data_IF_372379543232
#
_entry.id   IF_372379543232
#
_cell.length_a   1.000
_cell.length_b   1.000
_cell.length_c   1.000
_cell.angle_alpha   90.00
_cell.angle_beta   90.00
_cell.angle_gamma   90.00
#
_symmetry.space_group_name_H-M   'P 1'
#
loop_
_entity.id
_entity.type
_entity.pdbx_description
1 polymer ?
#
# COMPACT_ATOMS: atom_id res chain seq x y z
N UNK A 1 -4.45 7.88 62.11
CA UNK A 1 -5.21 8.29 60.56
C UNK A 1 -3.44 8.96 59.76
N UNK A 2 -3.24 8.56 59.05
CA UNK A 2 -3.97 7.49 57.51
C UNK A 2 -3.02 8.60 56.23
N UNK A 3 -2.44 7.99 55.96
CA UNK A 3 -1.41 8.07 54.98
C UNK A 3 -1.88 8.31 53.90
N UNK A 4 -1.86 9.01 52.60
CA UNK A 4 -1.41 8.47 50.79
C UNK A 4 -0.74 9.22 50.54
N UNK A 5 0.51 7.92 50.19
CA UNK A 5 1.29 8.50 49.28
C UNK A 5 0.73 8.32 48.07
N UNK A 6 0.67 8.89 46.93
CA UNK A 6 0.66 8.74 45.46
C UNK A 6 1.77 9.26 44.76
N UNK A 7 2.14 8.04 43.67
CA UNK A 7 3.23 8.07 43.60
C UNK A 7 3.30 9.12 42.39
N UNK A 8 5.35 9.37 42.39
CA UNK A 8 5.91 9.77 41.48
C UNK A 8 5.47 8.92 39.74
N UNK A 9 4.75 9.70 39.12
CA UNK A 9 4.43 8.76 37.58
C UNK A 9 5.91 8.90 36.64
N UNK A 10 6.24 8.37 36.70
CA UNK A 10 7.93 8.20 35.96
C UNK A 10 7.27 7.17 34.45
N UNK A 11 7.01 8.54 33.75
CA UNK A 11 6.86 8.12 32.31
C UNK A 11 8.20 8.17 32.23
N UNK A 12 9.00 6.80 31.91
CA UNK A 12 10.19 6.46 31.67
C UNK A 12 9.99 6.53 29.96
N UNK A 13 11.21 7.60 29.55
CA UNK A 13 11.28 7.64 28.20
C UNK A 13 12.09 8.40 27.68
N UNK A 14 13.36 8.30 27.58
CA UNK A 14 14.43 9.38 27.00
C UNK A 14 14.79 10.47 27.57
N UNK A 15 16.08 10.22 27.52
CA UNK A 15 16.75 11.66 28.36
C UNK A 15 17.20 12.43 27.18
N UNK A 16 16.46 13.75 27.28
CA UNK A 16 17.04 14.97 26.57
C UNK A 16 16.35 16.19 27.37
N UNK A 17 16.39 16.61 28.72
CA UNK A 17 15.87 17.80 28.92
C UNK A 17 15.80 18.50 27.64
N UNK A 18 15.42 18.87 27.33
CA UNK A 18 15.24 20.31 26.97
C UNK A 18 15.26 21.72 27.24
N UNK A 19 16.27 22.23 27.11
CA UNK A 19 15.88 23.13 27.54
C UNK A 19 14.89 24.31 27.80
N UNK A 20 14.21 24.68 28.86
CA UNK A 20 13.15 25.10 29.12
C UNK A 20 12.68 26.46 27.97
N UNK A 21 11.93 25.57 27.20
CA UNK A 21 11.76 26.10 25.83
C UNK A 21 10.85 26.88 26.14
N UNK A 22 10.66 28.20 25.60
CA UNK A 22 9.38 28.81 25.93
C UNK A 22 7.96 28.46 25.05
N UNK A 23 7.09 27.57 24.96
CA UNK A 23 6.37 27.89 23.76
C UNK A 23 5.59 29.23 23.26
N UNK A 24 6.35 29.77 22.61
CA UNK A 24 5.56 31.13 21.79
C UNK A 24 4.90 30.75 21.31
N UNK A 25 3.52 30.87 20.91
CA UNK A 25 3.02 30.52 19.29
C UNK A 25 3.45 30.79 18.46
N UNK A 26 4.38 30.64 17.94
CA UNK A 26 4.49 31.14 16.05
C UNK A 26 3.84 30.52 15.37
N UNK A 27 3.16 31.70 15.02
CA UNK A 27 2.55 31.93 13.78
C UNK A 27 2.91 32.10 12.40
N UNK A 28 2.30 31.79 11.19
CA UNK A 28 2.95 31.82 10.06
C UNK A 28 1.26 32.38 9.35
N UNK A 29 1.77 33.60 8.25
CA UNK A 29 0.45 34.61 8.22
C UNK A 29 -0.42 33.25 7.38
N UNK A 30 -1.35 32.73 7.85
CA UNK A 30 -2.41 31.69 7.42
C UNK A 30 -3.29 32.34 6.30
N UNK A 31 -2.89 33.35 5.81
CA UNK A 31 -3.75 33.48 4.49
C UNK A 31 -3.94 32.87 3.23
N UNK A 32 -5.10 31.96 3.67
CA UNK A 32 -5.19 30.70 2.78
C UNK A 32 -5.29 31.36 1.31
N UNK A 33 -4.37 31.12 0.75
CA UNK A 33 -3.82 31.11 -0.61
C UNK A 33 -4.47 29.59 -0.96
N UNK A 34 -5.41 29.69 -1.71
CA UNK A 34 -6.22 28.50 -1.82
C UNK A 34 -5.32 27.99 -3.27
N UNK A 35 -4.29 27.21 -2.69
CA UNK A 35 -3.37 27.11 -3.75
C UNK A 35 -4.17 26.13 -4.75
N UNK A 36 -4.91 25.58 -5.06
CA UNK A 36 -5.69 24.90 -6.06
C UNK A 36 -6.50 26.05 -6.87
N UNK A 37 -6.02 27.22 -6.66
CA UNK A 37 -6.50 28.87 -7.60
C UNK A 37 -5.48 28.98 -8.77
N UNK A 38 -4.66 28.16 -8.24
CA UNK A 38 -3.34 28.69 -9.08
C UNK A 38 -3.12 26.99 -10.17
N UNK A 39 -3.95 26.04 -10.05
CA UNK A 39 -4.00 25.03 -10.77
C UNK A 39 -3.37 23.73 -10.74
N UNK A 40 -1.82 23.83 -9.80
CA UNK A 40 -0.99 23.05 -10.39
C UNK A 40 -0.24 22.78 -9.09
N UNK A 41 -1.31 22.33 -8.13
CA UNK A 41 -0.84 21.30 -7.06
C UNK A 41 -1.10 19.75 -7.52
N UNK A 42 -0.19 18.63 -7.51
CA UNK A 42 -0.12 17.58 -7.24
C UNK A 42 0.45 16.58 -6.41
N UNK A 43 -0.64 15.66 -6.22
CA UNK A 43 0.09 14.81 -4.71
C UNK A 43 1.06 14.13 -5.63
N UNK A 44 1.76 13.24 -4.62
CA UNK A 44 2.94 12.22 -5.14
C UNK A 44 1.95 10.78 -6.04
N UNK A 45 1.01 10.43 -5.81
CA UNK A 45 0.34 9.40 -6.43
C UNK A 45 -0.35 10.12 -7.79
N UNK A 46 -0.97 11.64 -8.01
CA UNK A 46 -1.14 12.05 -8.92
C UNK A 46 -0.31 12.28 -9.90
N UNK A 47 1.08 12.71 -9.22
CA UNK A 47 2.77 12.66 -10.48
C UNK A 47 3.11 11.67 -10.86
N UNK A 48 3.08 10.20 -10.11
CA UNK A 48 3.36 8.68 -9.95
C UNK A 48 2.56 8.12 -11.16
N UNK A 49 0.89 8.57 -11.11
CA UNK A 49 0.16 7.98 -12.54
C UNK A 49 0.21 8.83 -13.47
N UNK A 50 0.25 9.81 -13.68
CA UNK A 50 0.25 10.50 -15.15
C UNK A 50 2.28 10.10 -15.61
N UNK A 51 3.08 9.99 -14.87
CA UNK A 51 4.43 9.57 -15.47
C UNK A 51 4.44 7.77 -15.67
N UNK A 52 3.58 7.31 -15.34
CA UNK A 52 3.39 5.96 -15.69
C UNK A 52 2.57 6.06 -16.69
N UNK A 53 1.58 6.00 -17.13
CA UNK A 53 1.12 6.21 -18.58
C UNK A 53 1.34 7.14 -19.21
N UNK A 54 2.50 8.08 -18.97
CA UNK A 54 3.39 8.75 -19.94
C UNK A 54 4.07 7.80 -20.60
N UNK A 55 4.80 6.75 -19.33
CA UNK A 55 5.91 5.85 -20.10
C UNK A 55 5.45 4.42 -21.08
N UNK A 56 3.87 4.75 -20.92
CA UNK A 56 3.18 3.84 -22.08
C UNK A 56 2.16 2.28 -21.22
N UNK A 57 2.69 2.59 -19.95
CA UNK A 57 1.98 1.21 -18.50
C UNK A 57 0.99 1.83 -18.35
N UNK A 58 0.64 0.56 -18.14
CA UNK A 58 -0.87 0.49 -17.20
C UNK A 58 -1.10 0.72 -15.85
N UNK A 59 -1.92 2.41 -15.97
CA UNK A 59 -1.53 3.09 -14.57
C UNK A 59 -2.19 2.26 -13.30
N UNK A 60 -3.56 1.26 -13.31
CA UNK A 60 -4.11 0.60 -12.04
C UNK A 60 -4.22 -0.68 -13.11
N UNK A 61 -3.56 -1.66 -12.36
CA UNK A 61 -3.46 -2.96 -13.07
C UNK A 61 -5.25 -3.41 -13.16
N UNK A 62 -5.62 -3.93 -14.48
CA UNK A 62 -6.46 -4.05 -14.52
C UNK A 62 -7.35 -5.64 -13.70
N UNK A 63 -8.15 -5.30 -12.53
CA UNK A 63 -8.21 -6.70 -11.75
C UNK A 63 -9.70 -7.08 -11.86
N UNK A 64 -9.42 -8.39 -12.87
CA UNK A 64 -10.37 -9.27 -12.71
C UNK A 64 -10.28 -10.36 -11.51
N UNK A 65 -11.01 -10.21 -10.84
CA UNK A 65 -11.61 -11.44 -9.42
C UNK A 65 -12.04 -12.55 -10.21
N UNK A 66 -11.32 -13.50 -9.99
CA UNK A 66 -11.77 -14.67 -10.43
C UNK A 66 -11.81 -15.70 -8.68
N UNK A 67 -13.18 -16.24 -8.70
CA UNK A 67 -13.63 -17.28 -7.21
C UNK A 67 -12.52 -18.30 -7.37
N UNK A 68 -12.75 -19.66 -6.61
CA UNK A 68 -12.12 -20.46 -6.75
C UNK A 68 -12.39 -21.52 -7.38
N UNK A 69 -13.77 -21.90 -7.60
CA UNK A 69 -14.59 -22.58 -8.06
C UNK A 69 -14.47 -21.93 -9.43
N UNK A 70 -14.53 -20.88 -9.91
CA UNK A 70 -14.27 -20.29 -11.61
C UNK A 70 -13.05 -21.06 -11.81
N UNK A 71 -12.31 -20.90 -11.26
CA UNK A 71 -10.56 -21.28 -11.19
C UNK A 71 -10.57 -22.78 -11.59
N UNK A 72 -11.35 -23.95 -10.79
CA UNK A 72 -11.38 -24.94 -10.74
C UNK A 72 -11.98 -25.30 -12.30
N UNK A 73 -13.37 -24.79 -12.45
CA UNK A 73 -14.08 -25.29 -13.50
C UNK A 73 -13.51 -24.72 -14.99
N UNK A 74 -12.36 -23.74 -14.76
CA UNK A 74 -11.77 -23.33 -15.84
C UNK A 74 -10.48 -24.27 -16.56
N UNK A 75 -9.63 -24.35 -15.46
CA UNK A 75 -8.31 -25.21 -15.31
C UNK A 75 -8.81 -26.49 -15.74
N UNK A 76 -10.00 -27.47 -14.88
CA UNK A 76 -10.39 -28.46 -15.32
C UNK A 76 -11.51 -28.40 -16.77
N UNK A 77 -11.74 -27.44 -17.11
CA UNK A 77 -12.56 -27.62 -18.59
C UNK A 77 -10.62 -27.74 -19.59
N UNK A 78 -9.76 -27.00 -19.61
CA UNK A 78 -8.28 -26.74 -20.64
C UNK A 78 -8.15 -27.91 -20.09
N UNK A 79 -8.14 -28.59 -19.06
CA UNK A 79 -7.56 -29.77 -19.09
C UNK A 79 -8.41 -31.07 -20.11
N UNK A 80 -9.26 -31.01 -20.55
CA UNK A 80 -10.35 -31.73 -20.71
C UNK A 80 -11.53 -32.70 -19.68
N UNK A 81 -11.13 -32.59 -18.63
CA UNK A 81 -11.84 -33.02 -17.13
C UNK A 81 -12.69 -32.44 -16.83
N UNK A 82 -13.84 -32.94 -16.45
CA UNK A 82 -15.33 -33.06 -16.24
C UNK A 82 -15.23 -32.61 -14.79
N UNK A 83 -15.74 -31.23 -14.21
CA UNK A 83 -15.73 -30.85 -13.10
C UNK A 83 -16.63 -30.88 -12.61
N UNK A 84 -16.91 -31.48 -11.23
CA UNK A 84 -18.38 -31.69 -11.23
C UNK A 84 -18.60 -31.16 -9.70
N UNK A 85 -18.02 -29.68 -9.76
CA UNK A 85 -18.70 -29.07 -8.10
C UNK A 85 -18.21 -29.73 -6.52
N UNK A 86 -18.43 -29.05 -5.99
CA UNK A 86 -18.78 -29.00 -4.55
C UNK A 86 -19.73 -29.82 -4.17
N UNK A 87 -19.89 -31.26 -3.82
CA UNK A 87 -21.61 -31.40 -3.92
C UNK A 87 -21.88 -31.40 -2.96
N UNK A 88 -23.32 -31.08 -2.61
CA UNK A 88 -24.36 -31.09 -2.00
C UNK A 88 -24.25 -31.43 -0.47
N UNK A 89 -24.51 -31.70 0.62
CA UNK A 89 -24.37 -33.06 1.29
C UNK A 89 -25.77 -33.48 1.38
N UNK A 90 -26.13 -34.84 1.78
CA UNK A 90 -27.18 -35.32 1.32
C UNK A 90 -27.72 -36.04 2.86
N UNK A 91 -29.08 -36.24 3.42
CA UNK A 91 -29.05 -36.87 4.55
C UNK A 91 -29.24 -38.37 4.21
N UNK A 92 -28.84 -39.15 5.41
CA UNK A 92 -29.09 -40.03 5.20
C UNK A 92 -30.52 -40.74 5.33
N UNK A 93 -31.85 -40.50 5.64
CA UNK A 93 -32.79 -40.61 4.85
C UNK A 93 -33.24 -40.47 3.30
N UNK A 94 -32.57 -39.15 2.82
CA UNK A 94 -33.09 -39.08 1.09
C UNK A 94 -31.64 -40.47 0.45
N UNK A 95 -30.85 -40.83 1.49
CA UNK A 95 -29.73 -41.28 0.55
C UNK A 95 -30.63 -43.42 0.47
N UNK A 96 -31.14 -43.78 2.06
CA UNK A 96 -31.66 -44.65 2.18
C UNK A 96 -32.97 -44.50 1.54
N UNK A 97 -33.59 -43.96 0.51
CA UNK A 97 -34.75 -43.28 -0.20
C UNK A 97 -34.09 -43.86 -1.59
N UNK A 98 -33.48 -43.41 -1.82
CA UNK A 98 -32.46 -43.82 -3.17
C UNK A 98 -32.37 -45.04 -3.40
N UNK A 99 -31.72 -45.34 -2.29
CA UNK A 99 -30.98 -47.06 -2.22
C UNK A 99 -32.27 -48.02 -2.37
N UNK A 100 -33.48 -47.87 -1.34
CA UNK A 100 -34.45 -48.33 -1.38
C UNK A 100 -35.18 -48.80 -3.05
N UNK A 101 -35.13 -47.65 -3.33
CA UNK A 101 -35.49 -47.38 -4.91
C UNK A 101 -34.96 -48.22 -6.18
N UNK A 102 -33.54 -48.16 -6.14
CA UNK A 102 -32.03 -48.69 -7.27
C UNK A 102 -32.18 -50.00 -6.78
N UNK A 103 -32.43 -51.11 -5.49
CA UNK A 103 -32.48 -51.94 -5.29
C UNK A 103 -34.02 -52.69 -6.52
N UNK A 104 -34.74 -51.50 -6.34
CA UNK A 104 -36.52 -52.67 -6.51
C UNK A 104 -37.20 -52.65 -5.92
N UNK A 105 -37.18 -51.52 -5.27
CA UNK A 105 -38.38 -51.59 -3.85
C UNK A 105 -39.16 -50.08 -4.10
N UNK A 106 -39.36 -49.64 -5.40
CA UNK A 106 -39.89 -48.41 -5.33
C UNK A 106 -41.36 -48.14 -4.87
N UNK A 107 -42.07 -49.09 -4.73
CA UNK A 107 -43.64 -49.05 -4.18
C UNK A 107 -43.47 -48.80 -2.72
N UNK A 108 -42.66 -49.93 -2.09
CA UNK A 108 -41.89 -49.66 -0.72
C UNK A 108 -41.93 -48.15 -0.22
N UNK A 109 -40.66 -47.61 -1.21
CA UNK A 109 -40.32 -46.34 -0.72
C UNK A 109 -41.42 -45.05 -1.12
N UNK A 110 -42.46 -45.37 -1.80
CA UNK A 110 -43.77 -44.04 -2.04
C UNK A 110 -44.30 -44.77 -0.89
N UNK A 111 -44.92 -45.49 -0.29
CA UNK A 111 -45.80 -45.82 0.87
C UNK A 111 -45.29 -45.95 2.33
N UNK A 112 -43.60 -45.77 2.22
CA UNK A 112 -43.70 -45.29 3.82
C UNK A 112 -43.49 -46.78 4.57
N UNK A 113 -43.71 -47.63 3.62
CA UNK A 113 -43.81 -49.30 4.35
C UNK A 113 -43.10 -50.10 3.83
N UNK A 114 -41.72 -49.92 4.67
CA UNK A 114 -40.25 -50.56 5.06
C UNK A 114 -40.56 -51.79 5.33
N UNK A 115 -39.95 -53.14 4.97
CA UNK A 115 -40.36 -54.07 5.37
C UNK A 115 -39.25 -54.16 6.64
N UNK A 116 -39.61 -55.50 8.03
CA UNK A 116 -38.49 -55.46 9.40
C UNK A 116 -37.43 -55.22 8.96
N UNK A 117 -36.69 -55.10 8.99
CA UNK A 117 -35.11 -55.06 9.61
C UNK A 117 -34.66 -54.18 8.06
N UNK A 118 -34.88 -53.83 6.68
CA UNK A 118 -35.16 -53.03 5.98
C UNK A 118 -34.06 -51.63 5.82
N UNK A 119 -34.32 -51.04 6.71
CA UNK A 119 -33.96 -49.65 7.64
C UNK A 119 -32.51 -49.83 8.12
N UNK A 120 -32.50 -50.51 9.03
CA UNK A 120 -31.20 -51.20 9.23
C UNK A 120 -30.44 -51.29 8.46
N UNK A 121 -30.61 -52.49 7.76
CA UNK A 121 -29.99 -52.88 6.94
C UNK A 121 -29.18 -52.12 5.56
N UNK A 122 -30.32 -50.98 5.36
CA UNK A 122 -29.40 -49.86 4.38
C UNK A 122 -28.56 -48.52 5.36
N UNK A 123 -28.82 -48.49 6.46
CA UNK A 123 -28.24 -48.28 7.51
C UNK A 123 -26.70 -48.93 7.19
N UNK A 124 -26.43 -50.24 7.62
CA UNK A 124 -25.18 -50.63 7.63
C UNK A 124 -25.03 -50.83 6.31
N UNK A 125 -25.29 -51.14 5.14
CA UNK A 125 -24.64 -50.28 3.79
C UNK A 125 -24.13 -49.25 3.77
N UNK A 126 -24.34 -48.07 4.05
CA UNK A 126 -24.26 -46.56 4.02
C UNK A 126 -22.98 -46.45 5.04
N UNK A 127 -23.01 -46.88 6.75
CA UNK A 127 -22.19 -46.68 7.46
C UNK A 127 -20.76 -47.69 6.77
N UNK A 128 -20.85 -48.83 6.39
CA UNK A 128 -20.03 -49.47 5.81
C UNK A 128 -18.82 -48.85 4.41
N UNK A 129 -19.78 -48.27 3.68
CA UNK A 129 -19.63 -47.50 2.81
C UNK A 129 -18.47 -46.67 2.94
N UNK A 130 -18.81 -45.54 4.33
CA UNK A 130 -18.49 -44.52 4.73
C UNK A 130 -16.90 -44.41 5.06
N UNK A 131 -16.98 -45.90 5.99
CA UNK A 131 -15.38 -46.94 6.65
C UNK A 131 -14.79 -47.32 4.95
N UNK A 132 -15.51 -47.85 4.35
CA UNK A 132 -14.70 -48.11 3.53
C UNK A 132 -13.94 -47.01 2.91
N UNK A 133 -14.76 -45.86 2.10
CA UNK A 133 -14.47 -45.00 1.36
C UNK A 133 -13.08 -44.40 2.08
N UNK A 134 -13.62 -44.15 3.62
CA UNK A 134 -12.20 -43.39 4.66
C UNK A 134 -10.93 -44.10 4.63
N UNK A 135 -10.93 -45.57 4.52
CA UNK A 135 -10.03 -46.53 4.62
C UNK A 135 -8.93 -46.57 3.33
N UNK A 136 -9.88 -46.90 2.47
CA UNK A 136 -9.23 -47.25 1.04
C UNK A 136 -9.02 -46.34 0.15
N UNK A 137 -9.81 -45.03 0.13
CA UNK A 137 -8.75 -43.85 -0.55
C UNK A 137 -8.56 -42.44 -0.17
N UNK A 138 -8.39 -42.63 1.55
CA UNK A 138 -7.89 -41.81 2.00
C UNK A 138 -8.30 -40.28 1.77
N UNK A 139 -9.78 -40.30 1.37
CA UNK A 139 -10.53 -38.90 1.16
C UNK A 139 -10.08 -38.45 2.88
N UNK A 140 -8.86 -37.77 3.11
CA UNK A 140 -8.53 -37.18 4.70
C UNK A 140 -9.23 -35.97 4.82
N UNK A 141 -10.89 -36.50 5.59
CA UNK A 141 -10.75 -35.05 6.74
C UNK A 141 -10.07 -35.14 8.12
N UNK A 142 -9.35 -33.84 7.90
CA UNK A 142 -9.41 -33.95 9.96
C UNK A 142 -10.33 -33.99 10.71
N UNK A 143 -11.47 -34.33 10.18
CA UNK A 143 -12.86 -34.34 11.39
C UNK A 143 -13.08 -35.86 10.88
N UNK A 144 -13.46 -36.55 12.61
CA UNK A 144 -13.48 -37.60 12.15
C UNK A 144 -14.31 -38.28 11.74
N UNK A 145 -15.10 -39.37 11.14
CA UNK A 145 -16.25 -40.01 10.50
C UNK A 145 -17.54 -40.16 11.34
N UNK A 146 -18.33 -38.86 10.88
CA UNK A 146 -19.82 -39.02 11.71
C UNK A 146 -20.86 -40.18 11.74
N UNK A 147 -21.04 -40.89 12.45
CA UNK A 147 -21.96 -42.48 12.72
C UNK A 147 -23.28 -41.83 12.49
N UNK A 148 -23.67 -42.70 11.69
CA UNK A 148 -25.35 -42.09 11.24
C UNK A 148 -26.35 -43.08 12.48
N UNK A 149 -27.20 -41.99 13.00
CA UNK A 149 -27.78 -42.47 13.63
C UNK A 149 -29.05 -42.10 13.77
N UNK A 150 -29.09 -40.53 12.98
CA UNK A 150 -30.58 -40.01 13.10
C UNK A 150 -30.98 -39.58 11.28
N UNK A 151 -31.90 -40.16 11.22
CA UNK A 151 -32.48 -39.44 9.38
C UNK A 151 -32.03 -38.32 9.13
N UNK A 152 -31.68 -37.22 9.74
CA UNK A 152 -31.37 -36.04 9.73
C UNK A 152 -29.46 -36.07 9.44
N UNK A 153 -29.05 -36.85 9.70
CA UNK A 153 -27.87 -36.90 9.80
C UNK A 153 -27.13 -36.88 8.25
N UNK A 154 -26.09 -36.22 8.31
CA UNK A 154 -25.83 -35.92 6.60
C UNK A 154 -24.26 -36.64 6.21
N UNK A 155 -24.16 -36.91 5.50
CA UNK A 155 -22.65 -37.62 4.53
C UNK A 155 -21.59 -36.95 5.06
N UNK A 156 -20.57 -37.61 5.93
CA UNK A 156 -19.28 -36.37 6.25
C UNK A 156 -18.27 -36.96 4.89
N UNK A 157 -18.29 -37.71 4.01
CA UNK A 157 -17.58 -38.41 2.73
C UNK A 157 -18.55 -37.48 1.92
N UNK A 158 -18.36 -37.50 0.27
CA UNK A 158 -18.87 -37.26 -0.72
C UNK A 158 -20.21 -37.94 -0.75
N UNK A 159 -21.79 -37.25 -1.15
CA UNK A 159 -22.64 -38.68 -1.32
C UNK A 159 -22.80 -39.36 -2.40
N UNK A 160 -22.54 -39.25 -3.09
CA UNK A 160 -22.09 -39.72 -4.60
C UNK A 160 -21.40 -41.11 -4.39
N UNK A 161 -20.06 -40.85 -3.99
CA UNK A 161 -19.27 -41.67 -3.84
C UNK A 161 -19.94 -42.92 -2.38
N UNK A 162 -20.41 -42.83 -1.68
CA UNK A 162 -21.16 -43.40 -0.45
C UNK A 162 -21.97 -43.93 -1.03
N UNK A 163 -22.96 -43.39 -1.77
CA UNK A 163 -24.47 -43.88 -2.64
C UNK A 163 -23.93 -45.10 -3.27
N UNK A 164 -23.10 -44.93 -4.38
CA UNK A 164 -22.69 -45.79 -5.36
C UNK A 164 -21.89 -47.08 -4.39
N UNK A 165 -21.05 -47.08 -3.59
CA UNK A 165 -20.43 -48.09 -2.82
C UNK A 165 -21.59 -48.54 -2.21
N UNK A 166 -22.34 -48.39 -1.46
CA UNK A 166 -23.63 -48.81 -0.67
C UNK A 166 -24.50 -49.72 -1.48
N UNK A 167 -24.80 -49.08 -3.04
CA UNK A 167 -25.53 -49.41 -3.69
C UNK A 167 -25.10 -50.80 -4.56
N UNK A 168 -23.67 -50.53 -4.99
CA UNK A 168 -23.34 -51.74 -5.37
C UNK A 168 -22.91 -52.63 -4.27
N UNK A 169 -22.52 -52.73 -2.69
CA UNK A 169 -22.62 -53.52 -1.54
C UNK A 169 -24.30 -54.06 -1.38
N UNK A 170 -25.31 -53.27 -1.94
CA UNK A 170 -27.00 -54.18 -1.18
C UNK A 170 -26.93 -54.73 -2.31
N UNK A 171 -27.10 -54.07 -3.72
CA UNK A 171 -27.05 -55.40 -5.31
C UNK A 171 -26.50 -56.84 -5.08
N UNK A 172 -24.91 -56.49 -4.69
CA UNK A 172 -24.22 -57.62 -4.44
C UNK A 172 -25.06 -58.86 -3.47
N UNK A 173 -24.74 -57.96 -1.95
CA UNK A 173 -25.55 -58.64 -1.19
C UNK A 173 -26.86 -59.59 -1.32
N UNK A 174 -27.85 -58.59 -2.64
CA UNK A 174 -29.01 -59.51 -3.12
C UNK A 174 -28.55 -60.30 -4.32
N UNK A 175 -27.66 -60.89 -4.87
CA UNK A 175 -27.34 -61.51 -5.90
C UNK A 175 -27.46 -61.24 -7.04
N UNK A 176 -27.78 -59.63 -7.37
CA UNK A 176 -28.15 -59.08 -8.18
C UNK A 176 -27.01 -58.59 -9.32
N UNK A 177 -26.51 -59.11 -10.81
CA UNK A 177 -25.70 -58.96 -11.84
C UNK A 177 -25.10 -57.55 -11.99
N UNK A 178 -26.06 -56.49 -11.82
CA UNK A 178 -25.48 -55.45 -12.60
C UNK A 178 -24.96 -54.82 -11.06
N UNK A 179 -24.68 -55.32 -9.76
CA UNK A 179 -23.39 -54.83 -8.93
C UNK A 179 -21.73 -54.27 -9.61
N UNK A 180 -21.44 -54.87 -10.49
CA UNK A 180 -20.49 -55.16 -10.92
C UNK A 180 -20.52 -53.52 -11.63
N UNK A 181 -21.23 -52.85 -12.54
CA UNK A 181 -21.63 -51.72 -13.26
C UNK A 181 -21.50 -50.60 -12.22
N UNK A 182 -22.09 -50.79 -11.09
CA UNK A 182 -22.01 -49.78 -9.73
C UNK A 182 -20.61 -49.51 -9.14
N UNK A 183 -19.83 -50.63 -9.03
CA UNK A 183 -18.35 -50.40 -8.43
C UNK A 183 -17.43 -49.83 -9.69
N UNK A 184 -17.51 -50.11 -11.14
CA UNK A 184 -17.43 -49.55 -11.63
C UNK A 184 -17.33 -48.18 -12.41
N UNK A 185 -18.58 -47.28 -11.97
CA UNK A 185 -19.16 -46.60 -11.83
C UNK A 185 -18.02 -45.14 -10.64
N UNK A 186 -17.97 -45.96 -9.53
CA UNK A 186 -17.36 -45.84 -8.57
C UNK A 186 -15.96 -45.35 -8.78
N UNK A 187 -14.93 -46.14 -9.29
CA UNK A 187 -13.96 -46.09 -9.78
C UNK A 187 -13.69 -44.82 -11.05
N UNK A 188 -14.44 -44.97 -11.57
CA UNK A 188 -14.57 -43.65 -12.52
C UNK A 188 -15.26 -42.40 -12.05
N UNK A 189 -15.32 -42.27 -10.63
CA UNK A 189 -15.94 -40.98 -10.09
C UNK A 189 -14.70 -40.81 -9.79
N UNK A 190 -14.11 -41.59 -8.52
CA UNK A 190 -12.90 -41.33 -7.94
C UNK A 190 -11.51 -41.13 -8.29
N UNK A 191 -11.41 -41.90 -9.76
CA UNK A 191 -10.66 -40.92 -10.80
C UNK A 191 -10.33 -39.25 -11.17
N UNK A 192 -11.82 -39.47 -11.02
CA UNK A 192 -12.40 -37.87 -11.18
C UNK A 192 -12.33 -36.88 -10.01
N UNK A 193 -12.33 -37.47 -8.86
CA UNK A 193 -12.51 -36.50 -8.10
C UNK A 193 -10.51 -36.47 -7.43
N UNK A 194 -10.00 -37.50 -7.75
CA UNK A 194 -8.43 -37.19 -7.57
C UNK A 194 -7.82 -36.11 -8.23
N UNK A 195 -8.37 -36.35 -9.64
CA UNK A 195 -8.02 -34.99 -10.28
C UNK A 195 -8.34 -33.81 -9.99
N UNK A 196 -9.17 -33.69 -9.46
CA UNK A 196 -9.69 -32.40 -9.04
C UNK A 196 -8.91 -31.70 -7.85
N UNK A 197 -8.53 -32.74 -6.64
CA UNK A 197 -7.33 -32.32 -5.59
C UNK A 197 -6.03 -31.77 -6.23
N UNK A 198 -5.60 -32.66 -7.29
CA UNK A 198 -4.04 -32.29 -7.46
C UNK A 198 -4.31 -30.86 -8.43
N UNK A 199 -5.52 -30.41 -9.07
CA UNK A 199 -5.84 -28.79 -9.68
C UNK A 199 -5.93 -27.78 -8.57
N UNK A 200 -6.34 -28.40 -7.53
CA UNK A 200 -6.53 -27.50 -6.09
C UNK A 200 -5.34 -26.93 -5.57
N UNK A 201 -4.44 -27.83 -5.79
CA UNK A 201 -2.52 -27.84 -5.38
C UNK A 201 -1.89 -26.64 -6.10
N UNK A 202 -2.45 -27.10 -7.85
CA UNK A 202 -1.62 -26.28 -8.94
C UNK A 202 -2.01 -25.08 -8.89
N UNK A 203 -3.40 -24.28 -8.63
CA UNK A 203 -4.04 -23.30 -8.64
C UNK A 203 -3.62 -22.45 -7.35
N UNK A 204 -3.47 -23.52 -6.34
CA UNK A 204 -2.70 -22.62 -5.18
C UNK A 204 -1.14 -22.40 -4.94
N UNK A 205 -0.44 -22.93 -5.48
CA UNK A 205 1.34 -22.97 -5.69
C UNK A 205 1.32 -22.16 -7.10
N UNK A 206 0.40 -22.49 -8.40
CA UNK A 206 0.49 -20.78 -9.40
C UNK A 206 0.37 -19.63 -8.71
N UNK A 207 -0.93 -19.40 -7.36
CA UNK A 207 -0.95 -17.90 -6.79
C UNK A 207 0.40 -17.63 -6.15
N UNK A 208 0.93 -18.33 -4.99
CA UNK A 208 2.04 -18.21 -4.59
C UNK A 208 3.18 -18.02 -5.18
N UNK A 209 3.30 -18.76 -6.76
CA UNK A 209 4.62 -18.61 -7.53
C UNK A 209 3.80 -17.62 -7.78
N UNK A 210 3.53 -16.48 -8.20
CA UNK A 210 3.26 -15.50 -8.96
C UNK A 210 2.87 -14.44 -7.64
N UNK A 211 2.80 -14.39 -6.47
CA UNK A 211 2.76 -13.78 -5.14
C UNK A 211 4.25 -13.41 -4.87
N UNK A 212 4.78 -14.31 -4.83
CA UNK A 212 6.69 -14.71 -5.21
C UNK A 212 7.29 -13.62 -5.99
N UNK A 213 6.84 -14.16 -7.20
CA UNK A 213 7.29 -13.13 -8.26
C UNK A 213 7.20 -11.78 -8.63
N UNK A 214 6.17 -11.45 -7.67
CA UNK A 214 5.42 -10.24 -8.11
C UNK A 214 5.45 -9.40 -6.60
N UNK A 215 6.10 -9.81 -5.65
CA UNK A 215 6.37 -9.21 -4.33
C UNK A 215 5.91 -7.99 -3.80
N UNK A 216 4.87 -7.26 -3.93
CA UNK A 216 3.98 -6.20 -3.49
C UNK A 216 2.92 -6.29 -3.42
N UNK A 217 2.25 -5.47 -2.01
CA UNK A 217 0.92 -5.79 -1.53
C UNK A 217 0.19 -6.36 -1.38
N UNK A 218 -0.57 -7.41 -0.61
CA UNK A 218 -1.45 -8.08 -0.79
C UNK A 218 -2.63 -7.01 -0.55
N UNK A 219 -2.98 -7.62 -2.18
CA UNK A 219 -4.99 -6.73 -2.17
C UNK A 219 -5.67 -7.80 -0.80
N UNK A 220 -6.17 -6.59 -0.48
CA UNK A 220 -7.16 -6.87 0.91
C UNK A 220 -8.22 -8.13 0.86
N UNK A 221 -8.78 -8.05 -0.57
CA UNK A 221 -10.01 -8.69 -0.71
C UNK A 221 -9.79 -10.19 -1.41
N UNK A 222 -8.81 -10.82 -0.40
CA UNK A 222 -8.72 -12.32 -1.74
C UNK A 222 -8.34 -13.39 -0.01
N UNK A 223 -8.04 -14.10 0.08
CA UNK A 223 -7.47 -15.34 0.63
C UNK A 223 -6.51 -16.20 0.06
N UNK A 224 -5.45 -16.30 0.89
CA UNK A 224 -4.44 -17.60 0.96
C UNK A 224 -4.13 -18.38 2.02
N UNK A 225 -3.92 -19.87 1.33
CA UNK A 225 -4.63 -20.47 0.51
C UNK A 225 -5.68 -20.41 0.27
N UNK A 226 -6.71 -20.52 -1.09
CA UNK A 226 -7.75 -20.80 -1.44
C UNK A 226 -8.13 -21.77 -1.04
N UNK A 227 -9.54 -22.00 -0.08
CA UNK A 227 -10.04 -23.41 0.51
C UNK A 227 -11.60 -23.41 -0.30
N UNK A 228 -11.92 -22.37 0.23
CA UNK A 228 -13.58 -22.35 0.26
C UNK A 228 -13.83 -22.14 -1.70
N UNK A 229 -15.00 -22.77 -2.11
CA UNK A 229 -15.80 -22.42 -3.34
C UNK A 229 -15.23 -20.59 -4.11
N UNK A 230 -16.02 -20.06 -3.11
CA UNK A 230 -16.30 -18.57 -3.20
C UNK A 230 -15.12 -17.63 -2.73
N UNK A 231 -13.94 -18.48 -2.20
CA UNK A 231 -12.20 -17.51 -2.14
C UNK A 231 -12.07 -17.23 -3.50
N UNK A 232 -11.29 -15.36 -2.89
CA UNK A 232 -11.43 -14.49 -4.41
C UNK A 232 -9.56 -14.82 -4.61
N UNK A 233 -9.32 -14.55 -5.38
CA UNK A 233 -7.87 -14.58 -5.75
C UNK A 233 -7.16 -12.81 -4.76
N UNK A 234 -6.31 -13.52 -4.38
CA UNK A 234 -5.14 -12.31 -3.82
C UNK A 234 -4.14 -11.28 -4.83
N UNK A 235 -4.17 -11.99 -6.42
CA UNK A 235 -3.91 -10.98 -7.33
C UNK A 235 -4.51 -11.12 -8.35
N UNK A 236 -4.74 -10.59 -9.49
CA UNK A 236 -5.17 -11.26 -10.63
C UNK A 236 -5.66 -12.02 -11.27
N UNK A 237 -6.46 -12.57 -11.30
CA UNK A 237 -7.50 -14.07 -11.68
C UNK A 237 -7.18 -14.28 -12.70
N UNK A 238 -6.88 -13.42 -13.87
CA UNK A 238 -6.55 -13.60 -15.29
C UNK A 238 -5.37 -14.47 -15.02
N UNK A 239 -3.92 -13.90 -14.18
CA UNK A 239 -2.99 -14.04 -14.38
C UNK A 239 -2.74 -15.58 -13.29
N UNK A 240 -3.48 -15.62 -12.50
CA UNK A 240 -3.55 -16.81 -11.70
C UNK A 240 -4.28 -18.46 -12.67
N UNK A 241 -5.51 -18.12 -13.24
CA UNK A 241 -5.86 -18.94 -14.49
C UNK A 241 -4.93 -19.31 -15.31
N UNK A 242 -4.46 -18.33 -16.47
CA UNK A 242 -3.27 -18.86 -16.81
C UNK A 242 -1.87 -20.01 -16.62
N UNK A 243 -1.29 -18.98 -15.76
CA UNK A 243 -0.59 -20.11 -14.86
C UNK A 243 -0.89 -21.64 -14.35
N UNK A 244 -1.89 -21.57 -14.01
CA UNK A 244 -2.42 -22.70 -13.49
C UNK A 244 -2.74 -23.52 -14.41
N UNK A 245 -3.21 -23.29 -15.28
CA UNK A 245 -3.41 -24.19 -17.05
C UNK A 245 -2.41 -24.49 -17.12
N UNK A 246 -0.94 -23.71 -17.51
CA UNK A 246 0.38 -23.75 -17.68
C UNK A 246 0.95 -25.18 -17.16
N UNK A 247 0.78 -24.81 -15.78
CA UNK A 247 1.31 -25.49 -14.30
C UNK A 247 1.05 -27.16 -15.10
N UNK A 248 -0.54 -27.32 -15.13
CA UNK A 248 -1.49 -28.15 -15.17
C UNK A 248 -1.04 -29.02 -16.24
N UNK A 249 -1.00 -28.48 -17.48
CA UNK A 249 -1.03 -29.29 -18.69
C UNK A 249 0.85 -29.36 -18.96
N UNK A 250 1.23 -28.81 -18.06
CA UNK A 250 2.69 -29.57 -17.99
C UNK A 250 2.84 -30.67 -17.15
N UNK A 251 1.93 -30.49 -16.05
CA UNK A 251 2.05 -31.70 -15.12
C UNK A 251 1.34 -32.96 -15.67
N UNK A 252 0.67 -32.63 -16.59
CA UNK A 252 -0.01 -33.89 -17.60
C UNK A 252 0.68 -34.09 -19.20
N UNK A 253 1.82 -33.49 -19.46
CA UNK A 253 2.56 -33.52 -20.37
C UNK A 253 1.58 -33.34 -21.66
N UNK A 254 0.38 -32.15 -21.94
CA UNK A 254 0.17 -31.75 -23.22
C UNK A 254 0.76 -30.92 -23.17
N UNK A 255 1.46 -30.94 -24.98
CA UNK A 255 1.82 -29.80 -25.57
C UNK A 255 1.72 -28.53 -25.27
N UNK A 256 0.98 -28.23 -24.97
CA UNK A 256 0.14 -26.80 -25.27
C UNK A 256 0.57 -26.05 -24.26
N UNK A 257 1.24 -26.70 -23.06
CA UNK A 257 1.63 -25.71 -21.91
C UNK A 257 2.28 -24.40 -22.03
N UNK A 258 3.30 -24.36 -22.86
CA UNK A 258 4.49 -23.52 -23.54
C UNK A 258 4.00 -22.37 -23.95
N UNK A 259 2.85 -22.35 -24.91
CA UNK A 259 2.55 -21.55 -25.43
C UNK A 259 1.20 -20.97 -24.55
N UNK A 260 0.84 -21.38 -22.85
CA UNK A 260 0.48 -20.62 -21.77
C UNK A 260 1.63 -19.43 -21.31
N UNK A 261 2.77 -20.29 -21.08
CA UNK A 261 3.52 -19.95 -20.24
C UNK A 261 4.57 -18.44 -21.64
N UNK A 262 4.30 -18.19 -23.05
CA UNK A 262 4.02 -17.24 -23.73
C UNK A 262 3.51 -16.02 -23.48
N UNK A 263 2.10 -16.70 -23.32
CA UNK A 263 1.26 -15.41 -22.90
C UNK A 263 1.52 -14.88 -21.89
N UNK A 264 1.58 -15.32 -20.97
CA UNK A 264 2.17 -15.00 -19.19
C UNK A 264 2.98 -14.15 -19.47
N UNK A 265 4.71 -14.40 -20.08
CA UNK A 265 5.37 -13.43 -20.05
C UNK A 265 5.20 -12.33 -21.23
N UNK A 266 4.41 -12.44 -22.03
CA UNK A 266 3.77 -11.05 -22.82
C UNK A 266 2.43 -10.28 -21.58
N UNK A 267 1.64 -11.21 -20.72
CA UNK A 267 1.08 -10.09 -19.68
C UNK A 267 2.10 -9.48 -18.68
N UNK A 268 3.24 -9.73 -18.39
CA UNK A 268 4.26 -9.76 -17.47
C UNK A 268 5.04 -8.57 -17.73
N UNK A 269 5.13 -8.33 -19.30
CA UNK A 269 5.79 -6.94 -19.88
C UNK A 269 4.35 -5.95 -19.99
N UNK A 270 3.57 -5.75 -19.30
CA UNK A 270 2.57 -4.73 -19.38
C UNK A 270 3.05 -3.58 -18.40
N UNK A 271 3.13 -4.37 -16.93
CA UNK A 271 3.77 -3.13 -15.75
C UNK A 271 5.08 -3.83 -14.85
N UNK A 272 6.12 -3.36 -15.06
CA UNK A 272 7.56 -3.67 -14.14
C UNK A 272 6.69 -3.82 -12.92
N UNK A 273 7.25 -4.75 -11.79
CA UNK A 273 6.40 -5.01 -10.60
C UNK A 273 6.90 -3.68 -9.46
N UNK A 274 8.12 -3.28 -9.42
CA UNK A 274 8.68 -1.94 -8.95
C UNK A 274 7.94 -0.58 -9.21
N UNK A 275 7.25 -0.71 -10.70
CA UNK A 275 7.40 0.66 -10.89
C UNK A 275 7.00 1.42 -10.42
N UNK A 276 5.91 1.83 -9.13
CA UNK A 276 5.84 2.36 -8.41
C UNK A 276 6.32 2.98 -7.63
N UNK A 277 7.57 2.13 -7.08
CA UNK A 277 8.50 2.73 -5.84
C UNK A 277 9.77 3.12 -6.78
N UNK A 278 9.66 3.23 -7.92
CA UNK A 278 10.64 3.71 -8.96
C UNK A 278 10.56 4.58 -9.51
N UNK A 279 9.31 5.16 -9.85
CA UNK A 279 8.38 6.08 -10.19
C UNK A 279 8.81 7.44 -8.93
N UNK A 280 8.71 6.85 -8.14
CA UNK A 280 8.08 7.68 -6.81
C UNK A 280 9.93 8.09 -6.59
N UNK A 281 10.99 7.49 -6.26
CA UNK A 281 12.11 7.72 -6.86
C UNK A 281 12.20 8.79 -7.47
N UNK A 282 12.22 8.92 -8.73
CA UNK A 282 12.61 9.89 -9.81
C UNK A 282 11.79 10.96 -9.45
N UNK A 283 10.34 11.06 -8.91
CA UNK A 283 9.40 12.18 -8.30
C UNK A 283 10.22 13.00 -7.71
N UNK A 284 11.08 12.15 -6.04
CA UNK A 284 11.53 12.46 -4.95
C UNK A 284 12.73 13.31 -6.01
N UNK A 285 13.89 12.76 -6.92
CA UNK A 285 15.02 13.04 -6.75
C UNK A 285 14.42 14.47 -7.96
N UNK A 286 13.85 14.03 -8.90
CA UNK A 286 13.12 15.58 -9.25
C UNK A 286 12.96 16.91 -8.95
N UNK A 287 12.37 16.54 -7.84
CA UNK A 287 11.93 17.32 -6.75
C UNK A 287 13.13 18.38 -6.29
N UNK A 288 13.70 16.96 -5.60
CA UNK A 288 15.27 18.11 -4.53
C UNK A 288 16.38 18.56 -5.61
N UNK A 289 16.43 18.29 -6.92
CA UNK A 289 17.05 18.42 -7.83
C UNK A 289 16.58 19.73 -8.49
N UNK A 290 15.52 20.36 -8.65
CA UNK A 290 14.98 21.38 -9.15
C UNK A 290 14.88 22.43 -7.50
N UNK A 291 14.65 22.01 -6.52
CA UNK A 291 14.71 23.17 -5.33
C UNK A 291 16.32 23.37 -5.00
N UNK A 292 17.21 22.37 -5.31
CA UNK A 292 18.52 22.85 -5.01
C UNK A 292 19.06 23.77 -6.02
N UNK A 293 18.99 23.44 -7.22
CA UNK A 293 19.19 24.53 -8.36
C UNK A 293 18.14 25.44 -8.51
N UNK A 294 17.42 26.16 -8.46
CA UNK A 294 16.59 26.75 -8.50
C UNK A 294 16.36 27.55 -7.33
N UNK A 295 16.56 28.75 -7.06
CA UNK A 295 15.70 29.29 -5.92
C UNK A 295 14.44 30.02 -5.79
N UNK A 296 14.55 30.54 -7.43
CA UNK A 296 13.32 30.89 -7.58
C UNK A 296 11.84 30.00 -7.50
N UNK A 297 12.46 28.61 -7.41
CA UNK A 297 11.46 27.92 -7.53
C UNK A 297 11.08 27.58 -5.65
N UNK A 298 11.35 27.78 -5.08
CA UNK A 298 11.05 27.81 -3.38
C UNK A 298 10.30 28.97 -2.79
N UNK A 299 9.25 28.41 -2.08
CA UNK A 299 8.45 29.44 -1.78
C UNK A 299 9.00 30.06 -0.75
N UNK A 300 8.64 31.40 -0.78
CA UNK A 300 9.21 32.12 0.69
C UNK A 300 8.11 32.49 1.39
N UNK A 301 7.67 32.35 3.02
CA UNK A 301 7.11 32.72 3.78
C UNK A 301 7.00 34.20 5.13
N UNK A 302 6.45 34.36 5.61
CA UNK A 302 6.70 35.13 7.04
C UNK A 302 6.73 34.52 7.98
N UNK A 303 7.43 34.17 9.00
CA UNK A 303 7.06 34.07 10.44
C UNK A 303 6.62 34.49 11.50
N UNK A 304 5.82 34.97 12.26
CA UNK A 304 6.09 35.52 13.76
C UNK A 304 6.51 35.38 14.93
N UNK A 305 7.06 35.97 15.23
CA UNK A 305 7.33 35.39 16.84
C UNK A 305 6.85 36.42 18.18
N UNK A 306 6.66 35.98 19.24
CA UNK A 306 5.90 36.34 20.03
C UNK A 306 6.90 36.37 21.51
N UNK A 307 7.74 37.57 21.68
CA UNK A 307 8.87 37.23 22.68
C UNK A 307 8.10 37.52 23.66
N UNK A 308 8.78 36.78 24.71
CA UNK A 308 8.74 36.82 26.15
C UNK A 308 9.86 37.63 27.05
N UNK A 309 9.38 38.74 27.53
CA UNK A 309 10.08 39.70 28.33
C UNK A 309 11.05 38.38 29.23
N UNK A 310 12.71 38.53 29.12
CA UNK A 310 13.37 37.66 29.81
C UNK A 310 13.76 36.48 29.05
N UNK A 311 13.21 35.94 28.18
CA UNK A 311 12.97 34.91 26.99
C UNK A 311 13.94 35.28 25.63
N UNK A 312 15.17 34.21 25.51
CA UNK A 312 15.84 34.58 24.61
C UNK A 312 15.84 33.08 23.89
N UNK A 313 15.40 32.38 23.98
CA UNK A 313 15.53 31.05 23.21
C UNK A 313 13.61 30.69 22.95
N UNK A 314 13.46 30.44 21.74
CA UNK A 314 12.22 30.18 21.05
C UNK A 314 12.27 28.63 19.94
N UNK A 315 11.29 27.53 20.26
CA UNK A 315 11.05 26.46 19.19
C UNK A 315 11.16 27.24 18.04
N UNK A 316 11.57 26.23 16.95
CA UNK A 316 11.21 26.28 15.52
C UNK A 316 10.07 25.42 15.85
N UNK A 317 9.10 25.81 15.14
CA UNK A 317 7.75 25.09 14.93
C UNK A 317 8.15 23.62 14.07
N UNK A 318 8.50 22.64 14.76
CA UNK A 318 9.08 21.28 13.83
C UNK A 318 7.25 20.47 13.32
N UNK A 319 6.18 21.11 13.88
CA UNK A 319 5.22 20.44 13.83
C UNK A 319 4.00 20.90 12.43
N UNK A 320 4.95 21.41 11.78
CA UNK A 320 3.81 21.53 10.06
C UNK A 320 4.64 20.87 9.47
N UNK A 321 3.73 20.52 8.31
CA UNK A 321 3.90 20.34 7.17
C UNK A 321 4.96 20.85 6.28
N UNK A 322 4.71 21.71 6.99
CA UNK A 322 6.18 22.45 6.17
C UNK A 322 6.45 23.91 6.60
N UNK A 323 8.23 23.26 6.75
CA UNK A 323 9.05 23.71 8.05
C UNK A 323 9.68 24.75 7.15
N UNK A 324 10.35 25.87 8.30
CA UNK A 324 11.29 26.97 7.75
C UNK A 324 12.45 26.64 7.49
N UNK A 325 12.84 26.52 6.04
CA UNK A 325 14.52 25.92 5.96
C UNK A 325 15.44 27.60 6.39
N UNK A 326 16.25 26.88 7.87
CA UNK A 326 17.11 28.04 8.54
C UNK A 326 18.74 28.58 7.57
N UNK A 327 18.72 27.46 6.74
CA UNK A 327 19.81 27.66 6.67
C UNK A 327 19.23 28.90 4.92
N UNK A 328 18.56 28.92 5.14
CA UNK A 328 17.49 29.98 3.49
C UNK A 328 16.52 30.56 4.29
N UNK A 329 17.11 31.69 5.40
CA UNK A 329 16.63 33.09 5.91
C UNK A 329 17.06 33.94 5.23
N UNK A 330 16.13 34.84 4.31
CA UNK A 330 16.16 35.86 3.52
C UNK A 330 16.37 37.50 4.69
N UNK A 331 15.52 37.10 5.65
CA UNK A 331 15.52 38.73 6.43
C UNK A 331 14.86 38.39 8.13
N UNK A 332 15.52 38.91 8.63
CA UNK A 332 14.52 38.75 9.79
C UNK A 332 14.85 40.26 10.46
N UNK A 333 13.81 40.52 11.22
CA UNK A 333 13.31 41.79 12.04
C UNK A 333 12.46 41.98 13.31
N UNK A 334 12.71 42.57 13.88
CA UNK A 334 11.97 43.25 15.29
C UNK A 334 10.91 44.40 14.98
N UNK A 335 10.06 44.58 15.47
CA UNK A 335 9.11 45.32 15.66
C UNK A 335 9.06 46.23 17.16
N UNK A 336 9.09 47.78 16.76
CA UNK A 336 9.53 48.46 17.94
C UNK A 336 8.75 49.37 17.73
N UNK A 337 7.63 49.49 18.63
CA UNK A 337 6.23 50.44 18.66
C UNK A 337 5.73 50.40 17.24
N UNK A 338 5.84 50.70 15.70
CA UNK A 338 5.38 51.03 14.48
C UNK A 338 6.50 50.58 13.39
N UNK A 339 7.88 50.97 14.11
CA UNK A 339 8.83 50.30 13.16
C UNK A 339 9.56 48.82 12.88
N UNK A 340 9.91 48.08 11.98
CA UNK A 340 10.51 47.53 11.49
C UNK A 340 11.98 47.49 11.55
N UNK A 341 12.97 47.07 12.08
CA UNK A 341 13.83 46.95 12.82
C UNK A 341 14.68 45.46 12.00
N UNK A 342 15.97 45.89 11.10
CA UNK A 342 16.33 44.31 11.14
C UNK A 342 17.51 43.84 11.98
N UNK A 343 17.22 42.34 12.59
CA UNK A 343 18.23 41.89 13.42
C UNK A 343 19.27 41.29 12.42
N UNK A 344 20.52 41.54 13.86
CA UNK A 344 21.57 40.71 12.92
C UNK A 344 21.71 39.35 12.77
N UNK A 345 22.04 38.79 12.13
CA UNK A 345 22.74 37.21 12.00
C UNK A 345 23.29 37.04 12.67
N UNK A 346 23.60 36.35 13.80
CA UNK A 346 24.76 35.46 14.68
C UNK A 346 25.25 36.15 15.80
N UNK A 347 25.58 35.67 17.38
CA UNK A 347 25.61 36.37 18.46
C UNK A 347 27.41 35.81 18.56
N UNK A 348 28.11 36.74 18.65
CA UNK A 348 29.24 36.60 19.36
C UNK A 348 29.31 36.22 20.86
N UNK A 349 30.50 34.84 20.81
CA UNK A 349 31.04 34.31 22.41
C UNK A 349 30.52 35.41 23.22
N UNK A 350 31.32 36.24 22.88
CA UNK A 350 31.40 37.44 24.22
C UNK A 350 30.39 37.78 24.50
N UNK A 351 29.21 37.85 23.62
CA UNK A 351 28.28 38.36 24.24
C UNK A 351 27.09 37.93 25.49
N UNK A 352 27.49 36.34 25.58
CA UNK A 352 26.92 35.62 26.40
C UNK A 352 27.16 35.97 27.81
N UNK A 353 28.21 36.22 27.93
CA UNK A 353 28.36 36.63 29.24
C UNK A 353 28.01 37.73 30.20
N UNK A 354 26.97 39.03 29.10
CA UNK A 354 26.34 39.33 29.53
C UNK A 354 24.73 39.45 29.99
N UNK A 355 24.23 40.36 30.91
CA UNK A 355 23.11 39.79 31.30
C UNK A 355 22.05 39.95 31.54
N UNK A 356 22.13 41.24 30.78
CA UNK A 356 21.59 42.95 30.41
C UNK A 356 20.45 42.69 29.76
N UNK A 357 18.99 42.94 29.77
CA UNK A 357 18.35 43.04 29.62
C UNK A 357 17.67 44.37 28.61
N UNK A 358 17.22 43.88 27.15
CA UNK A 358 17.27 45.19 26.11
C UNK A 358 16.91 44.82 25.57
N UNK A 359 15.82 45.34 23.74
CA UNK A 359 15.44 45.40 22.66
C UNK A 359 16.63 44.58 21.81
N UNK A 360 15.90 43.43 21.59
CA UNK A 360 16.83 42.12 20.93
C UNK A 360 17.55 42.87 19.31
N UNK A 361 18.89 43.02 19.71
CA UNK A 361 19.40 43.21 18.42
C UNK A 361 20.07 42.05 17.36
N UNK A 362 20.25 40.77 17.84
CA UNK A 362 21.07 39.26 17.33
C UNK A 362 19.86 38.71 17.23
N UNK A 363 19.87 37.59 16.22
CA UNK A 363 19.65 36.56 15.98
C UNK A 363 20.52 35.28 15.88
N UNK A 364 20.19 34.41 16.37
CA UNK A 364 20.98 32.80 15.90
C UNK A 364 19.90 31.85 15.47
N UNK A 365 20.03 30.84 14.36
CA UNK A 365 19.43 29.96 14.66
C UNK A 365 20.36 28.45 14.68
N UNK A 366 19.77 27.88 15.26
CA UNK A 366 20.69 26.28 15.43
C UNK A 366 19.38 25.12 15.67
N UNK A 367 19.24 24.47 16.88
CA UNK A 367 18.31 23.34 17.13
C UNK A 367 16.93 24.45 17.68
N UNK A 368 17.37 25.91 18.06
CA UNK A 368 16.56 26.50 18.33
C UNK A 368 16.51 28.20 17.80
N UNK A 369 15.25 29.25 17.74
CA UNK A 369 15.92 30.31 17.25
C UNK A 369 15.78 31.03 18.50
N UNK A 370 17.48 31.48 18.84
CA UNK A 370 18.08 32.41 20.14
C UNK A 370 18.07 33.87 19.42
N UNK A 371 17.61 34.53 19.96
CA UNK A 371 17.91 36.02 19.71
C UNK A 371 18.25 36.58 21.41
N UNK A 372 18.99 37.71 20.83
CA UNK A 372 20.20 38.99 21.89
C UNK A 372 19.45 39.78 21.80
N UNK A 373 19.93 40.87 22.57
CA UNK A 373 20.05 40.65 24.29
C UNK A 373 18.81 39.95 24.31
N UNK A 374 18.50 39.34 25.72
CA UNK A 374 17.15 39.08 25.96
C UNK A 374 16.12 39.77 25.79
N UNK A 375 14.83 39.83 25.75
CA UNK A 375 14.02 41.29 25.73
C UNK A 375 13.51 41.56 27.10
N UNK A 376 13.83 43.03 27.00
CA UNK A 376 13.04 43.47 28.32
C UNK A 376 11.57 44.11 28.48
N UNK A 377 11.26 43.49 27.58
CA UNK A 377 9.55 43.46 27.36
C UNK A 377 9.25 42.39 25.95
N UNK A 378 7.77 42.41 26.01
CA UNK A 378 7.49 41.83 24.35
C UNK A 378 7.64 42.54 23.30
N UNK A 379 7.82 42.03 22.50
CA UNK A 379 8.00 42.06 21.20
C UNK A 379 7.78 41.58 19.99
N UNK A 380 7.39 42.00 18.99
CA UNK A 380 6.70 40.69 17.42
C UNK A 380 8.40 41.10 16.80
N UNK A 381 8.62 39.54 16.60
CA UNK A 381 10.12 39.08 15.41
C UNK A 381 9.25 38.65 13.90
N UNK A 382 9.85 38.80 13.07
CA UNK A 382 9.53 38.08 12.12
C UNK A 382 10.47 38.29 11.38
N UNK A 383 10.45 36.81 10.74
CA UNK A 383 11.45 36.24 9.89
C UNK A 383 10.69 35.95 8.88
N UNK A 384 11.38 36.03 7.29
CA UNK A 384 10.93 35.95 6.33
C UNK A 384 12.26 34.63 6.06
N UNK A 385 11.75 34.01 5.21
CA UNK A 385 12.78 32.42 4.47
C UNK A 385 11.94 31.40 3.85
N UNK A 386 12.90 30.71 2.94
CA UNK A 386 12.17 29.65 2.24
C UNK A 386 11.77 28.29 2.99
N UNK A 387 10.15 27.69 2.23
CA UNK A 387 10.14 26.88 3.02
C UNK A 387 11.56 25.25 2.51
N UNK A 388 11.31 24.66 3.63
CA UNK A 388 12.21 23.52 3.47
C UNK A 388 11.32 22.77 2.38
N UNK A 389 11.56 21.17 2.12
CA UNK A 389 11.52 20.05 0.95
C UNK A 389 10.51 19.65 1.55
N UNK A 390 9.35 19.42 1.53
CA UNK A 390 8.45 18.34 1.95
C UNK A 390 9.02 16.67 1.98
N UNK A 391 9.51 15.74 2.97
CA UNK A 391 8.91 14.39 2.39
C UNK A 391 8.04 13.81 1.92
N UNK A 392 8.36 12.82 0.61
CA UNK A 392 7.28 12.59 -0.15
C UNK A 392 7.04 11.22 0.08
N UNK A 393 6.18 10.80 1.52
CA UNK A 393 6.13 9.45 2.08
C UNK A 393 4.82 8.92 1.70
N UNK A 394 3.48 9.55 1.48
CA UNK A 394 2.29 8.53 1.21
C UNK A 394 2.12 9.34 -0.10
N UNK A 395 0.51 8.68 -0.41
CA UNK A 395 -0.09 8.96 -1.88
C UNK A 395 -0.67 10.40 -1.57
N UNK A 396 -0.77 10.76 -0.79
CA UNK A 396 -1.57 12.34 -0.46
C UNK A 396 -0.83 13.11 -0.32
N UNK A 397 1.12 12.87 -0.30
CA UNK A 397 1.59 14.10 0.00
C UNK A 397 1.91 15.28 -1.25
N UNK A 398 1.48 16.15 -1.05
CA UNK A 398 1.72 17.53 -2.21
C UNK A 398 3.20 17.77 -2.40
N UNK A 399 2.99 18.13 -3.81
CA UNK A 399 4.98 18.66 -4.01
C UNK A 399 4.98 20.07 -3.38
N UNK A 400 5.80 20.58 -3.00
CA UNK A 400 6.54 21.39 -2.60
C UNK A 400 6.84 22.32 -3.96
N UNK A 401 7.35 22.12 -4.61
CA UNK A 401 7.98 22.71 -5.72
C UNK A 401 6.84 22.61 -7.25
N UNK A 402 6.79 23.55 -7.83
CA UNK A 402 5.43 23.70 -9.12
C UNK A 402 5.42 21.79 -9.76
N UNK A 403 4.70 21.60 -9.44
CA UNK A 403 4.38 20.16 -10.19
C UNK A 403 4.17 19.86 -11.35
N UNK A 404 4.23 20.84 -12.70
CA UNK A 404 4.67 20.61 -13.75
C UNK A 404 6.25 20.63 -14.10
N UNK A 405 7.29 20.85 -13.30
CA UNK A 405 8.43 21.16 -13.54
C UNK A 405 8.60 19.63 -12.58
N UNK A 406 8.58 19.60 -11.90
CA UNK A 406 8.81 18.21 -11.17
C UNK A 406 8.46 16.87 -12.09
N UNK A 407 7.25 16.53 -12.58
CA UNK A 407 6.44 15.87 -13.55
C UNK A 407 7.27 16.04 -14.72
N UNK A 408 7.73 17.10 -15.28
CA UNK A 408 8.30 16.80 -16.88
C UNK A 408 10.29 16.40 -16.52
N UNK A 409 10.63 16.83 -15.25
CA UNK A 409 11.76 16.50 -15.21
C UNK A 409 12.04 15.01 -14.79
N UNK A 410 11.00 14.18 -13.84
CA UNK A 410 10.91 13.04 -13.54
C UNK A 410 10.28 12.14 -14.73
N UNK A 411 9.35 12.48 -15.71
CA UNK A 411 9.26 11.77 -16.96
C UNK A 411 10.25 11.27 -17.58
N UNK A 412 11.65 12.61 -17.88
CA UNK A 412 12.50 12.58 -18.60
C UNK A 412 13.48 11.50 -18.00
N UNK A 413 13.72 11.50 -16.89
CA UNK A 413 14.74 10.67 -15.99
C UNK A 413 14.16 9.11 -16.09
N UNK A 414 13.04 8.96 -15.99
CA UNK A 414 12.10 7.87 -16.30
C UNK A 414 12.23 7.33 -17.41
N UNK A 415 12.47 7.84 -18.44
CA UNK A 415 12.32 7.36 -19.97
C UNK A 415 13.77 7.21 -20.57
N UNK A 416 14.15 8.27 -19.86
CA UNK A 416 16.14 7.66 -20.36
C UNK A 416 15.78 6.47 -19.55
N UNK A 417 16.02 6.22 -18.12
CA UNK A 417 16.32 4.94 -17.62
C UNK A 417 15.22 3.50 -18.32
N UNK A 418 14.26 3.80 -19.10
CA UNK A 418 13.30 2.98 -19.80
C UNK A 418 14.20 2.93 -21.26
N UNK A 419 15.22 3.68 -21.46
CA UNK A 419 15.64 3.74 -22.88
C UNK A 419 14.96 4.18 -23.90
N UNK A 420 13.64 4.90 -23.42
CA UNK A 420 12.69 5.59 -24.56
C UNK A 420 13.28 6.85 -25.64
N UNK A 421 13.06 6.53 -26.64
CA UNK A 421 14.34 8.04 -27.29
C UNK A 421 13.61 9.21 -27.65
N UNK A 422 12.51 9.65 -26.76
CA UNK A 422 12.09 10.66 -26.82
C UNK A 422 11.99 11.21 -25.21
N UNK A 423 13.02 10.45 -24.54
CA UNK A 423 13.54 11.41 -22.92
C UNK A 423 14.10 12.75 -23.02
N UNK A 424 15.02 12.40 -24.33
CA UNK A 424 15.71 14.01 -24.10
C UNK A 424 14.88 15.45 -24.71
N UNK A 425 13.69 14.77 -25.58
CA UNK A 425 12.82 16.05 -26.08
C UNK A 425 12.06 16.40 -24.48
N UNK A 426 11.18 15.24 -23.54
CA UNK A 426 10.97 16.08 -22.31
C UNK A 426 11.83 16.93 -21.43
N UNK A 427 13.39 16.11 -21.46
CA UNK A 427 13.98 17.13 -20.36
C UNK A 427 14.23 18.36 -21.40
N UNK A 428 14.26 18.58 -22.37
CA UNK A 428 14.28 19.71 -23.09
C UNK A 428 12.63 21.02 -22.69
N UNK A 429 12.28 20.11 -23.00
CA UNK A 429 10.24 20.91 -22.13
C UNK A 429 10.67 21.02 -20.61
N UNK A 430 10.94 20.31 -20.11
CA UNK A 430 11.55 20.33 -18.69
C UNK A 430 12.39 21.91 -18.63
N UNK A 431 13.59 21.93 -18.94
CA UNK A 431 14.10 23.36 -18.92
C UNK A 431 13.97 24.08 -19.61
N UNK A 432 13.02 24.04 -20.67
CA UNK A 432 12.46 25.55 -21.07
C UNK A 432 11.01 25.54 -19.90
N UNK A 433 10.78 24.89 -19.68
CA UNK A 433 9.26 25.68 -18.27
C UNK A 433 9.76 26.33 -17.24
N UNK A 434 11.28 25.19 -16.90
CA UNK A 434 12.01 26.19 -15.82
C UNK A 434 12.35 26.98 -16.16
N UNK A 435 12.90 27.87 -17.26
CA UNK A 435 13.61 28.98 -17.75
C UNK A 435 12.08 30.12 -17.60
N UNK A 436 10.81 29.40 -18.37
CA UNK A 436 9.70 30.26 -18.42
C UNK A 436 9.36 31.11 -16.55
N UNK A 437 9.16 29.88 -15.65
CA UNK A 437 9.04 30.57 -14.04
C UNK A 437 10.08 31.38 -13.54
N UNK A 438 11.58 31.23 -13.93
CA UNK A 438 12.51 31.93 -13.56
C UNK A 438 12.15 33.24 -14.32
N UNK A 439 12.21 33.34 -15.33
CA UNK A 439 11.57 34.32 -16.65
C UNK A 439 10.39 35.50 -15.31
N UNK A 440 9.14 34.47 -14.80
CA UNK A 440 8.48 35.08 -14.29
C UNK A 440 8.68 35.69 -13.07
N UNK A 441 9.39 35.44 -12.44
CA UNK A 441 9.86 35.24 -10.54
C UNK A 441 10.63 36.51 -10.73
N UNK A 442 10.91 37.42 -11.86
CA UNK A 442 11.42 38.64 -12.15
C UNK A 442 10.56 40.11 -11.84
N UNK A 443 9.51 39.28 -11.65
CA UNK A 443 8.20 40.35 -11.32
C UNK A 443 8.36 41.64 -12.35
N UNK A 444 7.90 42.68 -11.71
CA UNK A 444 8.40 44.15 -11.84
C UNK A 444 9.23 44.72 -12.19
N UNK A 445 10.35 43.79 -11.90
CA UNK A 445 12.11 44.33 -11.51
C UNK A 445 12.65 44.69 -13.40
N UNK A 446 12.41 45.59 -13.55
CA UNK A 446 13.45 46.76 -14.50
C UNK A 446 14.50 46.72 -14.86
N UNK A 447 15.38 45.37 -15.84
CA UNK A 447 17.20 45.84 -15.84
C UNK A 447 17.74 47.01 -16.75
N UNK A 448 18.18 47.69 -16.21
CA UNK A 448 18.48 48.75 -17.24
C UNK A 448 20.27 48.39 -17.49
N UNK A 449 20.58 47.93 -18.74
CA UNK A 449 22.06 47.66 -19.46
C UNK A 449 22.36 48.96 -19.25
N UNK A 450 24.03 48.28 -18.03
CA UNK A 450 24.91 49.23 -17.81
C UNK A 450 24.88 50.10 -16.38
N UNK A 451 23.47 49.55 -15.44
CA UNK A 451 23.46 50.42 -14.31
C UNK A 451 23.84 49.28 -13.73
N UNK A 452 25.49 49.74 -12.70
CA UNK A 452 26.13 49.04 -11.62
C UNK A 452 25.35 48.98 -10.57
N UNK A 453 24.68 47.74 -10.15
CA UNK A 453 24.19 47.49 -9.05
C UNK A 453 24.84 48.42 -7.48
N UNK A 454 24.60 49.46 -6.94
CA UNK A 454 25.03 49.84 -6.39
C UNK A 454 25.45 48.89 -5.02
N UNK A 455 26.28 48.46 -4.34
CA UNK A 455 26.14 47.14 -3.79
C UNK A 455 25.51 47.90 -2.19
N UNK A 456 24.82 47.16 -1.91
CA UNK A 456 24.45 47.67 -0.26
C UNK A 456 25.55 48.26 0.71
N UNK A 457 25.03 49.56 1.27
CA UNK A 457 26.43 50.43 1.71
C UNK A 457 26.76 49.07 3.32
N UNK A 458 27.84 48.85 3.02
CA UNK A 458 28.69 48.42 3.68
C UNK A 458 28.59 49.33 5.06
N UNK A 459 28.31 49.27 6.29
CA UNK A 459 28.74 49.75 7.85
C UNK A 459 30.25 50.37 7.05
N UNK A 460 30.74 51.49 7.39
CA UNK A 460 32.13 51.72 7.54
C UNK A 460 32.87 51.32 8.42
N UNK A 461 33.64 50.53 8.51
CA UNK A 461 34.25 49.96 9.57
C UNK A 461 35.04 51.11 10.47
N UNK A 462 35.43 51.62 11.75
CA UNK A 462 35.72 52.94 12.29
C UNK A 462 37.10 52.28 12.60
N UNK A 463 38.38 52.71 11.57
CA UNK A 463 39.40 52.78 11.43
C UNK A 463 40.09 53.43 12.16
N UNK A 464 40.38 53.28 13.21
CA UNK A 464 40.90 54.66 13.75
C UNK A 464 40.20 54.31 15.47
N UNK A 465 40.73 54.21 16.72
CA UNK A 465 40.53 54.28 18.23
C UNK A 465 40.39 55.86 18.26
N UNK A 466 39.19 57.01 18.83
CA UNK A 466 38.84 58.02 19.37
C UNK A 466 40.31 58.10 20.08
N UNK A 467 40.84 59.41 19.31
CA UNK A 467 41.69 60.53 20.34
C UNK A 467 40.95 60.76 21.36
N UNK A 468 41.63 59.89 22.60
CA UNK A 468 41.08 60.78 24.18
C UNK A 468 42.58 61.33 23.92
N UNK A 469 42.17 63.03 23.74
CA UNK A 469 43.12 63.95 23.98
C UNK A 469 42.48 64.83 25.12
N UNK A 470 43.09 65.35 26.47
CA UNK A 470 43.21 65.74 27.62
C UNK A 470 42.54 66.00 28.65
#
# INVERSE_FOLDING_TARGET
MGGNNAPIMVNGGNVYDSPLGYDAPINYDTGQVNLSSLGVEWSLKKARQEVIRRLGFVVEPVKVQRTFDQLRQTVSTALGFTYVGTPAPRTMASLRLDLLRRLGFSAQATADAWAPGVKELLTNFLSEAQVALQHQYRLSVSTPLAPFHDDADVTTLDPWAVFLLALANGKAHHGQQDAKAYYDQLGGYITTVAKSADVDQIINTAQDSLLQRYAMDRYGDGKAPLVEGDDKTLIDGVAVEMQAIADAKAKYGQKDAEAYYSRLQEMAQRRPFDLDAMVDSFIRDAQDQLYQQYKELRTERWWTIQCVPGANLYDVPLDLDQYLDFRRITWAGIQDDVQWMPLIEGIDPVLYTSTSLSKPAYYRITGCIEIFPAPDRAYTIKIRGHLGLKWLTGDGDLLTVNSRAVFLHALANAKAHYKQPDAGNYMQQAQAYVRQLISGSHGTRRYIPGARQIPPARRPIPVGGWPEGN
#
